data_IF_894040060845
#
_entry.id   IF_894040060845
#
_cell.length_a   1.000
_cell.length_b   1.000
_cell.length_c   1.000
_cell.angle_alpha   90.00
_cell.angle_beta   90.00
_cell.angle_gamma   90.00
#
_symmetry.space_group_name_H-M   'P 1'
#
loop_
_entity.id
_entity.type
_entity.pdbx_description
1 polymer ?
#
# COMPACT_ATOMS: atom_id res chain seq x y z
N UNK A 1 -9.12 34.01 -38.83
CA UNK A 1 -9.15 35.35 -38.37
C UNK A 1 -9.54 34.51 -36.67
N UNK A 2 -9.42 33.51 -36.30
CA UNK A 2 -7.75 32.87 -35.56
C UNK A 2 -7.71 34.17 -34.39
N UNK A 3 -8.39 34.51 -33.27
CA UNK A 3 -8.64 35.46 -32.23
C UNK A 3 -8.58 35.13 -30.79
N UNK A 4 -8.22 33.49 -30.92
CA UNK A 4 -8.15 33.21 -29.09
C UNK A 4 -7.36 31.97 -29.20
N UNK A 5 -6.34 31.83 -29.48
CA UNK A 5 -4.63 31.65 -29.00
C UNK A 5 -3.97 32.56 -27.93
N UNK A 6 -5.03 33.57 -27.86
CA UNK A 6 -4.55 34.66 -27.26
C UNK A 6 -4.38 34.30 -25.54
N UNK A 7 -2.95 34.16 -25.18
CA UNK A 7 -2.24 33.93 -23.51
C UNK A 7 -1.93 32.11 -23.37
N UNK A 8 -0.98 31.98 -24.22
CA UNK A 8 -0.15 30.96 -23.55
C UNK A 8 0.00 32.10 -22.63
N UNK A 9 -0.53 31.82 -21.20
CA UNK A 9 -0.46 32.85 -20.08
C UNK A 9 1.80 32.95 -20.10
N UNK A 10 2.04 34.16 -20.38
CA UNK A 10 2.70 34.85 -19.33
C UNK A 10 3.22 34.66 -18.12
N UNK A 11 3.06 33.20 -18.09
CA UNK A 11 3.47 32.94 -16.04
C UNK A 11 5.14 32.81 -16.21
N UNK A 12 5.26 33.22 -14.72
CA UNK A 12 6.47 33.39 -14.71
C UNK A 12 7.24 32.12 -14.50
N UNK A 13 8.65 31.60 -14.60
CA UNK A 13 9.39 30.70 -14.27
C UNK A 13 8.99 29.94 -12.89
N UNK A 14 8.84 28.91 -13.03
CA UNK A 14 8.16 27.95 -11.75
C UNK A 14 9.03 28.17 -10.42
N UNK A 15 10.38 28.41 -10.61
CA UNK A 15 10.88 28.68 -9.81
C UNK A 15 10.63 30.07 -8.29
N UNK A 16 10.17 31.16 -9.36
CA UNK A 16 10.03 32.32 -8.98
C UNK A 16 9.04 32.19 -7.84
N UNK A 17 8.09 31.54 -8.93
CA UNK A 17 6.71 30.61 -7.75
C UNK A 17 6.91 30.28 -6.73
N UNK A 18 7.72 29.03 -6.84
CA UNK A 18 7.90 28.21 -5.67
C UNK A 18 8.41 29.27 -4.43
N UNK A 19 9.28 29.57 -4.62
CA UNK A 19 10.21 30.82 -3.59
C UNK A 19 9.33 31.28 -3.31
N UNK A 20 8.48 31.82 -4.02
CA UNK A 20 7.18 33.12 -3.04
C UNK A 20 6.64 32.26 -2.19
N UNK A 21 6.12 30.86 -2.78
CA UNK A 21 5.14 29.80 -1.96
C UNK A 21 5.45 29.25 -0.76
N UNK A 22 7.09 29.08 -0.77
CA UNK A 22 8.21 28.39 0.29
C UNK A 22 8.16 29.35 1.22
N UNK A 23 8.25 31.13 1.23
CA UNK A 23 8.10 31.72 1.82
C UNK A 23 6.67 32.16 2.72
N UNK A 24 5.49 31.87 2.01
CA UNK A 24 4.18 31.85 2.39
C UNK A 24 4.02 30.68 3.48
N UNK A 25 4.08 29.53 3.29
CA UNK A 25 4.56 28.09 4.21
C UNK A 25 5.19 28.60 5.88
N UNK A 26 6.76 29.14 5.25
CA UNK A 26 7.09 29.67 6.36
C UNK A 26 6.64 30.41 7.13
N UNK A 27 6.02 31.64 6.81
CA UNK A 27 5.49 32.02 7.71
C UNK A 27 3.87 32.02 8.19
N UNK A 28 3.77 30.92 8.03
CA UNK A 28 2.62 29.99 8.71
C UNK A 28 1.49 29.79 7.71
N UNK A 29 1.71 30.58 7.24
CA UNK A 29 0.02 30.31 5.91
C UNK A 29 0.27 28.93 5.04
N UNK A 30 -0.72 27.54 5.60
CA UNK A 30 -0.39 26.62 4.92
C UNK A 30 -1.24 26.59 3.95
N UNK A 31 -2.43 26.62 4.94
CA UNK A 31 -3.79 26.44 3.77
C UNK A 31 -3.86 27.52 2.84
N UNK A 32 -3.27 29.02 3.12
CA UNK A 32 -3.18 29.74 1.76
C UNK A 32 -2.14 29.35 0.92
N UNK A 33 -1.31 28.81 1.06
CA UNK A 33 -0.13 28.46 0.20
C UNK A 33 -0.70 27.07 -0.05
N UNK A 34 -1.45 26.42 0.28
CA UNK A 34 -2.02 24.96 -0.50
C UNK A 34 -2.91 25.66 -1.20
N UNK A 35 -4.04 26.49 -1.39
CA UNK A 35 -4.39 26.70 -2.43
C UNK A 35 -4.12 27.89 -3.90
N UNK A 36 -2.77 28.69 -3.64
CA UNK A 36 -2.08 29.38 -4.30
C UNK A 36 -1.38 28.03 -4.70
N UNK A 37 -0.87 26.74 -4.58
CA UNK A 37 0.17 25.74 -5.27
C UNK A 37 -1.14 25.34 -6.25
N UNK A 38 -2.51 24.90 -6.12
CA UNK A 38 -3.60 24.66 -6.83
C UNK A 38 -4.27 25.39 -7.84
N UNK A 39 -4.36 26.49 -7.62
CA UNK A 39 -4.51 27.51 -8.78
C UNK A 39 -3.59 27.68 -9.31
N UNK A 40 -1.91 27.80 -9.36
CA UNK A 40 -1.10 27.79 -10.05
C UNK A 40 -0.80 26.74 -10.82
N UNK A 41 -0.77 25.52 -10.13
CA UNK A 41 -0.74 24.09 -10.71
C UNK A 41 -1.73 24.07 -12.02
N UNK A 42 -2.93 24.56 -11.93
CA UNK A 42 -4.26 24.47 -12.90
C UNK A 42 -3.83 24.86 -13.78
N UNK A 43 -3.25 26.44 -13.28
CA UNK A 43 -2.59 27.16 -14.63
C UNK A 43 -1.83 27.12 -15.61
N UNK A 44 -0.61 26.26 -15.04
CA UNK A 44 0.67 25.39 -15.82
C UNK A 44 -0.33 24.16 -16.26
N UNK A 45 -1.06 23.38 -16.13
CA UNK A 45 -1.73 22.41 -16.67
C UNK A 45 -2.93 22.58 -17.92
N UNK A 46 -3.33 23.91 -17.58
CA UNK A 46 -4.12 24.43 -18.70
C UNK A 46 -3.06 24.97 -19.93
N UNK A 47 -2.65 25.25 -19.59
CA UNK A 47 -0.96 25.72 -20.46
C UNK A 47 0.09 24.71 -21.18
N UNK A 48 -0.50 23.36 -21.02
CA UNK A 48 0.14 22.29 -21.44
C UNK A 48 1.89 22.42 -20.70
N UNK A 49 1.98 23.10 -19.55
CA UNK A 49 3.51 23.00 -19.19
C UNK A 49 3.43 22.46 -17.77
N UNK A 50 3.25 20.79 -18.64
CA UNK A 50 3.20 19.69 -17.37
C UNK A 50 3.96 19.71 -16.65
N UNK A 51 5.86 19.69 -16.91
CA UNK A 51 6.45 19.69 -16.04
C UNK A 51 6.96 20.31 -14.99
N UNK A 52 6.39 21.99 -15.16
CA UNK A 52 6.42 23.15 -14.22
C UNK A 52 5.03 22.75 -12.97
N UNK A 53 4.11 22.11 -13.68
CA UNK A 53 3.04 21.94 -12.68
C UNK A 53 3.41 20.82 -11.78
N UNK A 54 4.17 19.91 -12.38
CA UNK A 54 4.88 19.22 -11.35
C UNK A 54 5.55 19.43 -10.67
N UNK A 55 6.68 19.93 -10.82
CA UNK A 55 7.63 20.87 -10.23
C UNK A 55 7.51 21.47 -8.79
N UNK A 56 6.01 22.64 -9.12
CA UNK A 56 5.49 22.99 -8.85
C UNK A 56 4.78 22.16 -7.22
N UNK A 57 3.87 21.20 -7.61
CA UNK A 57 3.26 20.41 -6.82
C UNK A 57 4.18 19.57 -5.97
N UNK A 58 5.32 19.15 -6.68
CA UNK A 58 5.90 18.12 -6.17
C UNK A 58 7.13 18.99 -4.27
N UNK A 59 7.73 20.36 -5.01
CA UNK A 59 7.84 21.09 -3.96
C UNK A 59 6.77 21.35 -2.88
N UNK A 60 5.44 21.73 -3.50
CA UNK A 60 4.14 22.39 -2.22
C UNK A 60 4.14 20.83 -1.71
N UNK A 61 4.22 19.66 -2.15
CA UNK A 61 3.70 18.43 -1.15
C UNK A 61 4.59 18.39 -0.18
N UNK A 62 5.95 18.24 -0.35
CA UNK A 62 7.11 18.31 0.23
C UNK A 62 7.21 19.31 1.29
N UNK A 63 7.08 20.53 1.03
CA UNK A 63 7.51 20.94 1.88
C UNK A 63 6.15 21.46 2.96
N UNK A 64 4.87 21.03 2.62
CA UNK A 64 3.71 21.24 3.46
C UNK A 64 3.81 19.55 4.52
N UNK A 65 3.97 18.40 3.73
CA UNK A 65 4.75 17.21 4.84
C UNK A 65 5.32 17.51 5.84
N UNK A 66 6.50 18.36 5.47
CA UNK A 66 7.91 18.74 6.44
C UNK A 66 7.03 19.64 7.46
N UNK A 67 6.28 20.68 7.00
CA UNK A 67 5.73 21.53 8.29
C UNK A 67 4.44 20.63 8.89
N UNK A 68 4.74 19.18 8.76
CA UNK A 68 3.45 18.72 9.54
C UNK A 68 1.94 18.37 8.56
N UNK A 69 1.74 19.44 7.82
CA UNK A 69 0.28 19.59 7.57
C UNK A 69 0.31 18.66 6.39
N UNK A 70 -0.14 17.29 7.02
CA UNK A 70 -0.40 15.82 5.97
C UNK A 70 -1.98 16.22 5.17
N UNK A 71 -2.62 16.59 5.60
CA UNK A 71 -3.61 16.93 4.89
C UNK A 71 -3.49 17.51 3.50
N UNK A 72 -3.08 19.00 3.98
CA UNK A 72 -2.66 19.61 2.84
C UNK A 72 -1.53 19.31 1.64
N UNK A 73 -0.30 18.41 2.61
CA UNK A 73 0.77 18.15 1.75
C UNK A 73 0.16 16.82 0.68
N UNK A 74 -0.72 15.73 1.39
CA UNK A 74 -0.90 15.00 0.86
C UNK A 74 -1.93 15.13 -0.53
N UNK A 75 -2.70 16.52 -0.28
CA UNK A 75 -4.06 16.35 -1.28
C UNK A 75 -3.19 17.84 -2.64
N UNK A 76 -1.95 18.30 -2.28
CA UNK A 76 -1.15 18.62 -3.03
C UNK A 76 -0.29 17.47 -4.00
N UNK A 77 0.65 16.38 -3.31
CA UNK A 77 0.57 14.68 -3.90
C UNK A 77 -0.40 13.58 -4.43
N UNK A 78 -1.63 14.04 -4.47
CA UNK A 78 -2.82 13.07 -5.52
C UNK A 78 -2.75 14.30 -6.50
N UNK A 79 -3.04 15.32 -6.40
CA UNK A 79 -2.71 16.30 -7.50
C UNK A 79 -1.56 16.38 -8.20
N UNK A 80 -0.31 15.42 -7.89
CA UNK A 80 0.88 15.76 -8.04
C UNK A 80 0.62 14.20 -9.86
N UNK A 81 0.30 13.14 -9.09
CA UNK A 81 -0.23 12.15 -9.81
C UNK A 81 -1.70 12.34 -11.03
N UNK A 82 -2.07 13.27 -10.34
CA UNK A 82 -3.18 13.27 -11.43
C UNK A 82 -2.54 14.33 -12.33
N UNK A 83 -1.75 14.89 -12.36
CA UNK A 83 -0.89 16.23 -13.53
C UNK A 83 0.02 14.96 -13.80
N UNK A 84 0.68 13.78 -13.85
CA UNK A 84 1.50 12.72 -14.48
C UNK A 84 0.50 11.93 -14.94
N UNK A 85 -0.36 11.58 -15.06
CA UNK A 85 -1.95 11.30 -16.05
C UNK A 85 -2.72 12.20 -17.09
N UNK A 86 -2.33 13.39 -16.58
CA UNK A 86 -3.33 14.05 -17.30
C UNK A 86 -1.61 14.77 -18.59
N UNK A 87 -0.96 14.88 -18.33
CA UNK A 87 0.30 14.84 -18.81
C UNK A 87 1.41 13.44 -19.47
N UNK A 88 0.50 12.71 -19.58
CA UNK A 88 0.79 11.07 -20.13
C UNK A 88 2.20 10.65 -20.09
N UNK A 89 2.69 11.39 -18.89
CA UNK A 89 4.00 10.72 -18.13
C UNK A 89 4.33 9.04 -17.75
N UNK A 90 4.89 8.67 -18.50
CA UNK A 90 4.91 7.22 -18.68
C UNK A 90 5.56 7.25 -17.37
N UNK A 91 5.51 5.97 -16.92
CA UNK A 91 6.08 5.33 -15.73
C UNK A 91 7.35 4.75 -16.08
N UNK A 92 8.33 5.61 -15.16
CA UNK A 92 9.75 4.52 -15.20
C UNK A 92 10.93 5.39 -14.09
N UNK A 93 11.96 5.18 -13.97
CA UNK A 93 12.62 5.29 -12.57
C UNK A 93 12.55 7.10 -12.15
N UNK A 94 12.82 7.97 -13.32
CA UNK A 94 12.41 9.43 -13.10
C UNK A 94 11.50 9.79 -12.28
N UNK A 95 9.86 9.09 -13.18
CA UNK A 95 9.14 9.70 -12.13
C UNK A 95 8.40 8.49 -10.82
N UNK A 96 8.98 7.21 -11.05
CA UNK A 96 8.74 7.00 -9.74
C UNK A 96 9.87 7.67 -8.61
N UNK A 97 11.13 8.21 -8.64
CA UNK A 97 11.96 8.75 -7.64
C UNK A 97 11.34 9.86 -7.15
N UNK A 98 10.61 10.31 -8.10
CA UNK A 98 9.58 11.88 -7.97
C UNK A 98 8.63 11.58 -6.88
N UNK A 99 7.75 10.12 -7.07
CA UNK A 99 6.70 9.71 -6.44
C UNK A 99 7.00 9.39 -4.83
N UNK A 100 9.03 8.93 -4.94
CA UNK A 100 9.29 8.24 -3.50
C UNK A 100 9.72 9.63 -2.81
N UNK A 101 10.15 10.74 -3.58
CA UNK A 101 10.61 11.84 -2.77
C UNK A 101 9.14 12.46 -1.97
N UNK A 102 8.06 12.33 -2.80
CA UNK A 102 7.33 13.19 -1.96
C UNK A 102 6.64 11.66 -0.69
N UNK A 103 6.83 10.86 -1.06
CA UNK A 103 6.63 9.46 0.13
C UNK A 103 7.02 9.81 0.97
N UNK A 104 8.82 9.97 0.82
CA UNK A 104 9.80 9.53 2.18
C UNK A 104 9.21 11.14 2.94
N UNK A 105 8.63 12.08 2.48
CA UNK A 105 8.50 13.35 3.41
C UNK A 105 6.84 12.91 4.41
N UNK A 106 6.22 11.57 3.84
CA UNK A 106 4.82 11.52 4.99
C UNK A 106 5.47 11.59 6.33
N UNK A 107 5.01 11.95 7.16
CA UNK A 107 5.62 11.50 8.37
C UNK A 107 5.48 10.26 9.04
N UNK A 108 6.11 9.58 9.77
CA UNK A 108 6.62 8.05 10.20
C UNK A 108 6.86 8.42 12.36
N UNK A 109 5.49 8.80 12.59
CA UNK A 109 5.19 8.99 14.32
C UNK A 109 4.50 7.89 14.45
N UNK A 110 5.57 7.20 15.63
CA UNK A 110 5.23 5.74 16.47
C UNK A 110 3.86 5.98 17.14
N UNK A 111 3.33 5.09 17.01
CA UNK A 111 1.94 5.17 17.89
C UNK A 111 2.18 4.93 19.31
N UNK A 112 1.57 5.67 20.52
CA UNK A 112 1.11 4.96 21.82
C UNK A 112 1.13 3.55 21.74
N UNK A 113 2.29 2.57 22.31
CA UNK A 113 2.25 1.14 22.26
C UNK A 113 1.34 0.76 23.76
N UNK A 114 1.18 1.80 24.86
CA UNK A 114 0.70 1.20 26.31
C UNK A 114 -0.72 1.52 26.42
N UNK A 115 -1.70 1.17 26.00
CA UNK A 115 -3.25 1.18 26.18
C UNK A 115 -3.94 0.78 27.70
N UNK A 116 -2.98 -0.17 28.26
CA UNK A 116 -3.45 -0.59 29.35
C UNK A 116 -3.02 0.11 30.63
N UNK A 117 -2.36 1.04 30.94
CA UNK A 117 -2.01 2.06 31.96
C UNK A 117 -2.65 3.23 32.09
N UNK A 118 -4.08 3.81 30.97
CA UNK A 118 -4.35 4.95 31.54
C UNK A 118 -5.35 4.63 32.84
N UNK A 119 -4.71 5.85 33.26
CA UNK A 119 -5.71 6.25 34.96
C UNK A 119 -6.86 6.57 34.30
N UNK A 120 -7.99 6.54 35.12
CA UNK A 120 -9.72 6.82 34.75
C UNK A 120 -9.39 8.37 34.40
N UNK A 121 -8.28 9.15 33.93
CA UNK A 121 -8.04 11.06 33.88
C UNK A 121 -8.58 10.73 32.51
N UNK A 122 -9.84 11.33 32.47
CA UNK A 122 -10.70 12.16 30.98
C UNK A 122 -9.80 12.88 30.25
N UNK A 123 -8.81 13.20 30.58
CA UNK A 123 -7.10 14.06 29.70
C UNK A 123 -6.81 13.29 29.13
N UNK A 124 -6.43 11.97 29.90
CA UNK A 124 -5.47 11.15 28.97
C UNK A 124 -5.95 10.26 27.88
N UNK A 125 -7.36 9.86 27.97
CA UNK A 125 -7.93 9.29 27.10
C UNK A 125 -8.65 10.52 26.07
N UNK A 126 -8.82 11.62 26.23
CA UNK A 126 -8.66 12.50 25.23
C UNK A 126 -7.79 13.32 24.21
N UNK A 127 -6.08 12.63 24.80
CA UNK A 127 -5.18 13.01 24.06
C UNK A 127 -5.30 11.97 23.29
N UNK A 128 -5.24 10.30 23.52
CA UNK A 128 -5.16 9.14 22.86
C UNK A 128 -5.81 9.05 21.75
N UNK A 129 -7.50 9.58 21.82
CA UNK A 129 -7.91 9.95 20.76
C UNK A 129 -8.06 10.52 20.09
N UNK A 130 -7.30 11.83 20.27
CA UNK A 130 -6.65 12.66 19.08
C UNK A 130 -5.95 12.33 18.64
N UNK A 131 -5.13 11.63 19.29
CA UNK A 131 -3.09 10.60 18.21
C UNK A 131 -3.82 9.83 17.83
N UNK A 132 -4.74 8.74 17.82
CA UNK A 132 -5.23 7.87 17.15
C UNK A 132 -6.19 8.42 15.80
N UNK A 133 -6.80 9.61 15.79
CA UNK A 133 -7.24 10.47 14.53
C UNK A 133 -6.69 11.25 14.44
N UNK A 134 -5.06 11.47 14.49
CA UNK A 134 -4.09 12.07 13.84
C UNK A 134 -3.42 11.32 13.03
N UNK A 135 -3.21 9.78 13.62
CA UNK A 135 -2.32 8.82 12.73
C UNK A 135 -3.51 8.09 12.08
N UNK A 136 -4.80 7.77 12.16
CA UNK A 136 -5.55 7.52 10.78
C UNK A 136 -5.69 8.46 9.89
N UNK A 137 -5.94 10.08 10.09
CA UNK A 137 -6.12 10.98 9.02
C UNK A 137 -4.72 10.30 8.56
N UNK A 138 -3.41 10.32 8.95
CA UNK A 138 -1.62 10.10 8.33
C UNK A 138 -2.00 9.10 7.73
N UNK A 139 -2.67 7.99 7.83
CA UNK A 139 -2.44 6.54 6.89
C UNK A 139 -3.46 7.19 5.81
N UNK A 140 -4.97 7.20 5.70
CA UNK A 140 -5.56 7.80 4.65
C UNK A 140 -5.07 8.80 3.55
N UNK A 141 -4.56 9.57 4.35
CA UNK A 141 -3.96 10.81 3.08
C UNK A 141 -2.81 9.47 2.46
N UNK A 142 -1.53 9.34 3.35
CA UNK A 142 -0.38 8.39 2.46
C UNK A 142 -1.05 7.45 1.76
N UNK A 143 -2.09 6.60 1.80
CA UNK A 143 -2.84 5.42 1.24
C UNK A 143 -3.43 6.04 0.30
N UNK A 144 -4.32 6.95 -0.03
CA UNK A 144 -4.91 8.09 -1.28
C UNK A 144 -3.90 8.36 -2.19
N UNK A 145 -3.06 9.00 -1.76
CA UNK A 145 -1.66 9.35 -2.77
C UNK A 145 -1.19 8.20 -3.50
N UNK A 146 -1.12 6.81 -2.36
CA UNK A 146 0.04 5.63 -3.19
C UNK A 146 -0.77 5.17 -3.77
N UNK A 147 -2.12 5.02 -3.59
CA UNK A 147 -3.40 4.17 -4.19
C UNK A 147 -3.42 5.10 -5.85
N UNK A 148 -3.44 5.91 -5.56
CA UNK A 148 -3.64 7.29 -7.13
C UNK A 148 -2.39 6.61 -7.71
N UNK A 149 -1.06 6.71 -7.23
CA UNK A 149 0.35 6.28 -7.84
C UNK A 149 0.59 5.09 -8.15
N UNK A 150 -0.20 4.34 -7.57
CA UNK A 150 -0.38 2.44 -8.39
C UNK A 150 -1.42 2.76 -9.55
N UNK A 151 -2.23 3.39 -9.33
CA UNK A 151 -3.10 3.47 -10.68
C UNK A 151 -2.19 4.10 -12.05
N UNK A 152 -1.57 5.25 -11.57
CA UNK A 152 -0.91 6.04 -12.84
C UNK A 152 -0.29 5.17 -13.08
N UNK A 153 0.92 4.33 -12.78
CA UNK A 153 1.94 3.53 -12.84
C UNK A 153 1.37 2.16 -13.31
N UNK A 154 -0.09 1.63 -13.42
CA UNK A 154 -0.54 0.59 -13.97
C UNK A 154 -1.02 1.10 -15.69
N UNK A 155 -1.45 1.95 -15.82
CA UNK A 155 -2.11 3.21 -16.82
C UNK A 155 -1.13 3.33 -17.80
N UNK A 156 0.14 4.03 -17.52
CA UNK A 156 1.39 4.57 -18.06
C UNK A 156 2.41 3.76 -18.10
N UNK A 157 2.85 2.60 -17.91
CA UNK A 157 4.03 1.76 -18.46
C UNK A 157 4.53 0.12 -17.45
N UNK A 158 3.61 0.76 -16.36
CA UNK A 158 4.40 -0.74 -15.45
C UNK A 158 3.65 -1.95 -15.42
N UNK A 159 3.70 -2.65 -14.27
CA UNK A 159 2.20 -4.18 -14.58
C UNK A 159 1.05 -3.81 -14.59
N UNK A 160 0.14 -4.54 -15.53
CA UNK A 160 -1.18 -4.31 -15.30
C UNK A 160 -1.92 -3.94 -13.93
N UNK A 161 -1.54 -4.24 -12.41
CA UNK A 161 -1.51 -4.09 -11.32
C UNK A 161 -0.84 -2.96 -10.48
N UNK A 162 0.10 -2.24 -11.65
CA UNK A 162 0.88 -1.14 -11.09
C UNK A 162 2.22 -1.46 -10.14
N UNK A 163 2.95 -0.91 -10.29
CA UNK A 163 4.27 -0.46 -9.51
C UNK A 163 4.43 -1.65 -8.67
N UNK A 164 5.41 -2.55 -8.67
CA UNK A 164 5.66 -3.57 -7.27
C UNK A 164 6.09 -2.80 -6.01
N UNK A 165 7.28 -1.81 -6.70
CA UNK A 165 7.59 -0.97 -5.55
C UNK A 165 6.15 0.18 -4.92
N UNK A 166 5.92 0.88 -5.64
CA UNK A 166 5.03 1.44 -5.08
C UNK A 166 3.56 0.36 -4.17
N UNK A 167 3.86 -0.84 -4.33
CA UNK A 167 2.91 -1.65 -3.40
C UNK A 167 3.52 -1.93 -2.35
N UNK A 168 4.96 -2.07 -2.36
CA UNK A 168 6.01 -2.70 -1.47
C UNK A 168 5.86 -1.38 -0.03
N UNK A 169 5.91 0.11 -0.80
CA UNK A 169 6.10 1.00 0.62
C UNK A 169 4.44 1.78 0.94
N UNK A 170 3.71 1.22 0.17
CA UNK A 170 2.02 1.20 0.95
C UNK A 170 2.07 0.39 1.88
N UNK A 171 2.87 -1.38 1.50
CA UNK A 171 2.33 -1.91 2.72
C UNK A 171 2.88 -1.77 3.93
N UNK A 172 4.43 -1.27 3.66
CA UNK A 172 5.30 -0.61 4.68
C UNK A 172 4.37 0.16 5.37
N UNK A 173 3.94 1.16 4.87
CA UNK A 173 3.87 2.27 5.26
C UNK A 173 2.25 2.09 6.21
N UNK A 174 1.33 1.22 5.22
CA UNK A 174 0.15 0.34 6.20
C UNK A 174 0.72 -0.21 7.72
N UNK A 175 1.71 -0.92 7.75
CA UNK A 175 1.75 -1.78 9.07
C UNK A 175 2.47 -1.14 9.86
N UNK A 176 3.49 0.21 9.44
CA UNK A 176 4.23 1.01 10.50
C UNK A 176 2.94 2.16 11.25
N UNK A 177 2.61 2.65 10.60
CA UNK A 177 1.48 3.66 10.81
C UNK A 177 -0.07 3.70 11.28
N UNK A 178 -0.49 2.66 11.03
CA UNK A 178 -2.02 2.16 11.01
C UNK A 178 -2.07 2.02 12.37
N UNK A 179 -3.16 2.95 12.99
CA UNK A 179 -3.27 1.79 14.57
C UNK A 179 -3.95 1.08 14.97
N UNK A 180 -4.75 0.60 13.87
CA UNK A 180 -5.74 -0.69 13.56
C UNK A 180 -4.77 -1.53 12.52
N UNK A 181 -3.95 -2.71 13.18
CA UNK A 181 -3.16 -3.15 12.05
C UNK A 181 -4.58 -4.53 10.86
N UNK A 182 -4.96 -4.01 9.49
CA UNK A 182 -5.50 -4.83 8.41
C UNK A 182 -4.48 -5.84 7.85
N UNK A 183 -4.29 -6.60 8.37
CA UNK A 183 -3.43 -7.77 7.87
C UNK A 183 -3.69 -7.95 6.50
N UNK A 184 -4.94 -7.91 6.13
CA UNK A 184 -5.22 -8.49 4.78
C UNK A 184 -4.80 -7.17 4.29
N UNK A 185 -5.42 -6.01 4.26
CA UNK A 185 -5.04 -5.21 3.27
C UNK A 185 -3.56 -5.26 3.35
N UNK A 186 -2.70 -5.47 4.57
CA UNK A 186 -0.63 -5.45 4.05
C UNK A 186 -0.64 -6.33 3.31
N UNK A 187 -1.33 -7.32 3.29
CA UNK A 187 -1.20 -8.95 2.55
C UNK A 187 -1.29 -8.53 1.14
N UNK A 188 -2.79 -8.14 0.79
CA UNK A 188 -2.79 -7.47 -0.59
C UNK A 188 -1.82 -6.76 -1.37
N UNK A 189 -1.41 -5.61 -0.89
CA UNK A 189 -0.09 -4.94 -1.24
C UNK A 189 1.21 -5.49 -1.42
N UNK A 190 1.87 -6.64 -0.68
CA UNK A 190 2.94 -7.02 -0.17
C UNK A 190 2.85 -8.00 -1.46
N UNK A 191 2.20 -8.58 -1.63
CA UNK A 191 2.24 -9.92 -2.32
C UNK A 191 2.22 -9.27 -4.03
N UNK A 192 1.62 -8.38 -4.45
CA UNK A 192 1.61 -7.53 -5.76
C UNK A 192 2.81 -6.48 -5.69
N UNK A 193 4.05 -6.81 -4.56
CA UNK A 193 5.16 -6.40 -4.60
C UNK A 193 6.47 -7.26 -5.38
N UNK A 194 7.46 -6.67 -5.18
CA UNK A 194 8.71 -7.38 -5.45
C UNK A 194 9.89 -7.85 -4.24
N UNK A 195 9.52 -7.34 -3.07
CA UNK A 195 9.98 -7.68 -2.50
C UNK A 195 9.64 -8.83 -0.82
N UNK A 196 9.29 -9.72 -1.49
CA UNK A 196 8.91 -11.25 -0.30
C UNK A 196 9.28 -11.68 1.02
N UNK A 197 11.06 -11.25 1.02
CA UNK A 197 11.95 -10.97 2.17
C UNK A 197 11.29 -9.88 3.31
N UNK A 198 11.26 -9.13 2.63
CA UNK A 198 10.35 -7.89 3.27
C UNK A 198 9.32 -8.22 3.96
N UNK A 199 8.57 -8.87 3.08
CA UNK A 199 6.81 -9.51 3.72
C UNK A 199 7.22 -10.67 4.34
N UNK A 200 8.10 -11.23 4.42
CA UNK A 200 8.26 -12.29 5.82
C UNK A 200 9.13 -11.59 7.24
N UNK A 201 9.72 -10.67 6.93
CA UNK A 201 9.90 -9.48 7.78
C UNK A 201 9.01 -9.09 8.62
N UNK A 202 8.27 -8.63 7.75
CA UNK A 202 6.80 -7.66 8.37
C UNK A 202 5.84 -9.15 8.95
N UNK A 203 5.46 -10.00 8.42
CA UNK A 203 4.62 -11.33 9.24
C UNK A 203 5.74 -11.86 10.50
N UNK A 204 6.69 -11.85 10.77
CA UNK A 204 7.47 -12.10 11.92
C UNK A 204 7.48 -11.24 13.07
N UNK A 205 7.75 -9.87 12.43
CA UNK A 205 7.11 -8.17 13.52
C UNK A 205 5.52 -8.42 13.77
N UNK A 206 4.82 -9.21 13.23
CA UNK A 206 3.55 -9.32 13.16
C UNK A 206 3.56 -9.61 14.58
N UNK A 207 3.88 -10.94 14.43
CA UNK A 207 3.66 -12.19 15.21
C UNK A 207 4.22 -11.89 16.69
N UNK A 208 5.07 -10.93 17.02
CA UNK A 208 5.09 -10.51 18.28
C UNK A 208 3.98 -9.34 18.63
N UNK A 209 3.39 -9.16 17.93
CA UNK A 209 2.35 -8.07 18.45
C UNK A 209 0.88 -8.25 18.41
N UNK A 210 0.71 -9.51 17.70
CA UNK A 210 -0.68 -10.08 17.58
C UNK A 210 -1.19 -11.31 18.38
N UNK A 211 -2.46 -11.52 19.02
CA UNK A 211 -3.02 -12.19 19.56
C UNK A 211 -2.67 -13.34 18.92
N UNK A 212 -2.79 -15.09 20.15
CA UNK A 212 -2.28 -16.07 19.51
C UNK A 212 -3.49 -16.61 18.37
N UNK A 213 -2.88 -17.09 17.46
CA UNK A 213 -3.75 -17.46 16.53
C UNK A 213 -3.97 -16.56 15.11
N UNK A 214 -3.60 -14.98 15.23
CA UNK A 214 -3.80 -13.95 14.28
C UNK A 214 -2.25 -14.60 13.16
N UNK A 215 -0.95 -15.05 13.93
CA UNK A 215 -0.27 -14.98 13.31
C UNK A 215 -0.39 -16.42 12.27
N UNK A 216 -0.88 -17.39 12.38
CA UNK A 216 -1.08 -18.59 11.45
C UNK A 216 -1.95 -18.01 10.25
N UNK A 217 -3.09 -16.97 10.38
CA UNK A 217 -3.54 -16.97 10.00
C UNK A 217 -3.10 -15.75 8.83
N UNK A 218 -2.27 -14.66 8.82
CA UNK A 218 -1.48 -14.01 8.46
C UNK A 218 -0.53 -14.54 7.58
N UNK A 219 0.12 -15.75 8.24
CA UNK A 219 1.18 -16.43 7.23
C UNK A 219 0.51 -17.28 6.29
N UNK A 220 -0.74 -17.98 6.82
CA UNK A 220 -1.70 -18.55 5.61
C UNK A 220 -2.07 -18.06 4.36
N UNK A 221 -2.68 -16.47 5.11
CA UNK A 221 -3.14 -15.53 4.19
C UNK A 221 -2.08 -15.04 2.99
N UNK A 222 -1.16 -15.01 3.45
CA UNK A 222 -0.10 -14.70 2.15
C UNK A 222 0.47 -15.53 1.61
N UNK A 223 0.92 -17.06 2.14
CA UNK A 223 0.77 -17.88 1.16
C UNK A 223 -0.25 -17.91 0.12
N UNK A 224 -1.46 -18.33 0.81
CA UNK A 224 -2.78 -18.31 -0.53
C UNK A 224 -2.65 -17.14 -1.65
N UNK A 225 -2.44 -16.11 -0.95
CA UNK A 225 -2.39 -14.79 -1.97
C UNK A 225 -1.07 -14.73 -3.14
N UNK A 226 -0.23 -14.91 -2.29
CA UNK A 226 1.03 -15.53 -3.83
C UNK A 226 0.77 -16.66 -4.64
N UNK A 227 -0.14 -18.12 -3.95
CA UNK A 227 -0.19 -18.84 -4.98
C UNK A 227 -1.24 -18.81 -5.56
N UNK A 228 -2.45 -18.34 -5.12
CA UNK A 228 -3.34 -17.46 -6.51
C UNK A 228 -3.25 -16.93 -7.21
N UNK A 229 -1.66 -15.86 -6.86
CA UNK A 229 -1.34 -15.47 -8.45
C UNK A 229 -0.55 -16.05 -9.16
N UNK A 230 -0.16 -17.20 -8.86
CA UNK A 230 0.34 -18.10 -9.26
C UNK A 230 2.20 -18.27 -9.34
N UNK A 231 2.32 -17.03 -8.18
CA UNK A 231 3.46 -17.21 -7.82
C UNK A 231 4.33 -17.92 -6.61
N UNK A 232 4.12 -19.07 -7.22
CA UNK A 232 4.95 -20.29 -5.99
C UNK A 232 6.37 -19.94 -5.50
N UNK A 233 7.06 -19.14 -6.29
CA UNK A 233 8.12 -18.72 -6.27
C UNK A 233 8.64 -17.91 -4.79
N UNK A 234 7.86 -16.59 -5.36
CA UNK A 234 8.06 -15.91 -3.78
C UNK A 234 7.04 -16.19 -2.67
N UNK A 235 6.07 -17.10 -3.01
CA UNK A 235 5.38 -17.94 -1.09
C UNK A 235 6.56 -18.72 -0.75
N UNK A 236 7.55 -19.51 -1.38
CA UNK A 236 8.38 -20.26 -0.52
C UNK A 236 9.70 -18.91 -0.25
N UNK A 237 9.86 -18.06 -0.91
CA UNK A 237 10.66 -16.94 -0.53
C UNK A 237 10.76 -16.01 0.36
N UNK A 238 9.56 -16.19 0.67
CA UNK A 238 9.00 -15.58 2.26
C UNK A 238 8.72 -16.50 2.83
N UNK A 239 8.40 -17.56 3.29
CA UNK A 239 8.83 -18.65 4.24
C UNK A 239 9.70 -18.84 4.76
N UNK A 240 10.68 -19.18 3.54
CA UNK A 240 12.11 -19.21 3.94
C UNK A 240 12.66 -18.26 4.86
N UNK A 241 12.57 -16.57 4.45
CA UNK A 241 12.55 -15.80 5.20
C UNK A 241 11.84 -15.94 6.55
N UNK A 242 10.65 -16.12 7.18
CA UNK A 242 9.81 -16.32 8.01
C UNK A 242 10.72 -17.32 8.72
N UNK A 243 11.13 -18.52 8.38
CA UNK A 243 11.71 -19.45 8.76
C UNK A 243 13.31 -19.05 9.76
N UNK A 244 13.90 -18.49 8.59
CA UNK A 244 15.27 -17.87 9.13
C UNK A 244 15.13 -16.82 10.25
N UNK A 245 14.14 -15.88 10.38
CA UNK A 245 14.01 -15.12 11.31
C UNK A 245 13.40 -15.42 12.83
N UNK A 246 12.88 -16.43 12.65
CA UNK A 246 12.15 -17.15 13.73
C UNK A 246 12.94 -17.68 14.56
N UNK A 247 14.00 -18.81 13.75
CA UNK A 247 15.36 -19.14 14.33
C UNK A 247 16.35 -18.03 14.95
N UNK A 248 16.40 -16.87 14.11
CA UNK A 248 17.55 -16.03 14.65
C UNK A 248 16.82 -15.38 15.77
N UNK A 249 15.50 -15.11 15.96
CA UNK A 249 15.03 -14.56 17.05
C UNK A 249 14.44 -15.41 18.01
N UNK A 250 15.04 -16.91 18.18
CA UNK A 250 14.25 -17.63 18.84
C UNK A 250 12.56 -17.38 19.50
N UNK A 251 11.93 -17.48 18.22
CA UNK A 251 10.31 -17.08 17.72
C UNK A 251 9.79 -18.55 18.21
N UNK A 252 8.65 -18.92 18.20
CA UNK A 252 8.18 -20.08 17.63
C UNK A 252 6.85 -19.95 16.93
N UNK A 253 7.33 -20.79 15.80
CA UNK A 253 6.26 -20.58 14.35
C UNK A 253 4.76 -21.04 15.18
N UNK A 254 3.72 -21.10 14.74
CA UNK A 254 2.59 -21.29 15.10
C UNK A 254 2.33 -22.96 15.08
N UNK A 255 2.19 -23.60 16.36
CA UNK A 255 1.74 -25.00 15.97
C UNK A 255 0.31 -25.15 15.81
N UNK A 256 -0.16 -24.86 14.51
CA UNK A 256 -1.62 -25.34 14.13
C UNK A 256 -1.31 -25.80 12.78
N UNK A 257 -3.49 -26.80 12.85
CA UNK A 257 -3.36 -27.37 11.62
C UNK A 257 -3.59 -26.63 10.62
N UNK A 258 -3.45 -24.97 10.46
CA UNK A 258 -3.55 -24.36 9.55
C UNK A 258 -2.51 -23.99 8.53
N UNK A 259 -1.21 -23.78 9.78
CA UNK A 259 0.46 -24.55 9.22
C UNK A 259 0.84 -25.21 8.94
N UNK A 260 0.27 -26.29 9.89
CA UNK A 260 0.43 -27.84 8.64
C UNK A 260 0.08 -27.83 7.75
N UNK A 261 -1.16 -27.32 6.89
CA UNK A 261 -1.79 -27.21 5.78
C UNK A 261 -0.78 -26.16 5.18
N UNK A 262 -0.52 -25.43 5.25
CA UNK A 262 0.69 -24.34 5.05
C UNK A 262 1.92 -25.42 4.18
N UNK A 263 2.28 -26.01 5.63
CA UNK A 263 3.59 -26.91 4.97
C UNK A 263 3.20 -27.93 3.93
N UNK A 264 2.36 -28.52 4.03
CA UNK A 264 2.17 -29.35 3.10
C UNK A 264 1.60 -28.98 1.19
N UNK A 265 1.17 -27.92 1.34
CA UNK A 265 0.52 -27.29 0.46
C UNK A 265 1.80 -26.67 -0.73
N UNK A 266 2.87 -26.19 -0.27
CA UNK A 266 4.12 -25.61 -0.90
C UNK A 266 4.55 -26.77 -1.77
N UNK A 267 5.09 -28.06 -0.56
CA UNK A 267 5.53 -28.98 -1.62
C UNK A 267 4.42 -29.95 -2.51
N UNK A 268 3.52 -29.69 -2.16
CA UNK A 268 2.30 -30.14 -2.77
C UNK A 268 2.12 -29.48 -4.55
N UNK A 269 2.49 -28.33 -4.78
CA UNK A 269 2.46 -27.29 -5.35
C UNK A 269 3.86 -27.62 -6.42
N UNK A 270 5.23 -27.40 -5.38
CA UNK A 270 6.23 -28.19 -6.39
C UNK A 270 6.17 -28.83 -7.34
N UNK A 271 5.93 -30.27 -6.25
CA UNK A 271 5.46 -32.41 -7.33
C UNK A 271 4.02 -31.72 -8.57
N UNK A 272 3.65 -30.37 -8.34
CA UNK A 272 2.42 -30.51 -9.16
C UNK A 272 1.45 -31.98 -9.06
N UNK A 273 0.96 -31.98 -7.83
CA UNK A 273 0.63 -33.15 -7.40
C UNK A 273 -1.12 -32.41 -7.60
N UNK A 274 -2.39 -32.80 -8.50
CA UNK A 274 -3.71 -32.46 -8.07
C UNK A 274 -4.38 -33.43 -7.17
N UNK A 275 -4.35 -34.68 -7.26
CA UNK A 275 -4.74 -35.59 -6.16
C UNK A 275 -4.02 -34.95 -4.75
N UNK A 276 -3.08 -35.02 -4.46
CA UNK A 276 -2.67 -34.61 -2.74
C UNK A 276 -3.14 -33.27 -2.77
N UNK A 277 -2.98 -32.32 -3.53
CA UNK A 277 -4.13 -30.73 -3.40
C UNK A 277 -5.58 -31.29 -2.92
N UNK A 278 -5.79 -32.39 -3.92
CA UNK A 278 -7.45 -32.31 -3.66
C UNK A 278 -7.84 -32.99 -2.16
N UNK A 279 -6.81 -34.39 -1.77
CA UNK A 279 -6.64 -34.87 -0.44
C UNK A 279 -6.41 -33.24 0.45
N UNK A 280 -5.76 -32.84 0.90
CA UNK A 280 -5.45 -31.55 1.73
C UNK A 280 -6.66 -30.59 2.00
N UNK A 281 -7.26 -30.34 0.67
CA UNK A 281 -8.58 -29.82 0.50
C UNK A 281 -9.18 -30.19 1.55
N UNK A 282 -9.76 -31.69 1.73
CA UNK A 282 -10.52 -32.37 2.20
C UNK A 282 -10.18 -32.41 4.02
N UNK A 283 -8.69 -33.16 3.69
CA UNK A 283 -8.52 -33.12 5.29
C UNK A 283 -8.78 -32.14 6.51
N UNK A 284 -8.18 -30.48 5.26
CA UNK A 284 -7.93 -29.55 6.35
C UNK A 284 -9.12 -28.93 5.90
N UNK A 285 -10.64 -29.44 5.69
CA UNK A 285 -11.83 -28.27 5.23
C UNK A 285 -11.98 -27.71 6.52
N UNK A 286 -12.49 -27.98 7.69
CA UNK A 286 -12.48 -27.61 9.25
C UNK A 286 -11.83 -26.85 9.23
N UNK A 287 -10.87 -26.48 9.03
CA UNK A 287 -9.58 -25.30 9.36
C UNK A 287 -9.90 -24.40 8.55
N UNK A 288 -10.06 -24.81 7.16
CA UNK A 288 -9.98 -23.72 6.17
C UNK A 288 -11.52 -23.16 5.76
N UNK A 289 -12.25 -23.27 6.38
CA UNK A 289 -13.68 -22.85 6.33
C UNK A 289 -14.12 -22.02 7.35
N UNK A 290 -13.05 -21.90 8.31
CA UNK A 290 -12.61 -20.77 9.20
C UNK A 290 -12.85 -19.41 8.82
N UNK A 291 -11.89 -19.35 7.65
CA UNK A 291 -11.97 -18.17 6.19
C UNK A 291 -12.29 -18.45 5.02
N UNK A 292 -13.30 -18.31 5.43
CA UNK A 292 -14.30 -18.52 3.45
C UNK A 292 -13.34 -17.71 2.78
N UNK A 293 -12.94 -16.87 2.56
CA UNK A 293 -11.61 -16.00 1.63
C UNK A 293 -10.47 -17.58 1.29
N UNK A 294 -10.47 -18.16 2.18
CA UNK A 294 -9.30 -19.63 1.56
C UNK A 294 -9.69 -20.16 0.77
N UNK A 295 -10.97 -20.68 0.66
CA UNK A 295 -11.53 -21.51 -0.22
C UNK A 295 -11.78 -20.90 -1.76
N UNK A 296 -12.14 -19.23 -2.25
CA UNK A 296 -11.74 -19.23 -2.62
C UNK A 296 -10.45 -18.66 -3.49
N UNK A 297 -9.46 -18.86 -2.58
CA UNK A 297 -8.00 -18.38 -2.83
C UNK A 297 -7.67 -19.90 -3.13
N UNK A 298 -7.88 -20.68 -3.07
CA UNK A 298 -7.69 -22.38 -3.38
C UNK A 298 -8.22 -23.06 -4.64
N UNK A 299 -9.39 -22.17 -5.20
CA UNK A 299 -9.82 -22.27 -6.03
C UNK A 299 -9.44 -21.23 -7.61
N UNK A 300 -8.49 -20.52 -7.05
CA UNK A 300 -7.37 -19.96 -7.90
C UNK A 300 -6.47 -20.32 -8.37
N UNK A 301 -5.90 -21.02 -7.00
CA UNK A 301 -4.56 -22.22 -6.89
C UNK A 301 -4.55 -23.01 -7.61
N UNK A 302 -6.18 -23.56 -7.92
CA UNK A 302 -6.49 -24.77 -8.50
C UNK A 302 -6.44 -24.55 -10.34
N UNK A 303 -7.20 -23.61 -10.38
CA UNK A 303 -7.20 -22.83 -11.75
C UNK A 303 -5.80 -22.65 -12.36
N UNK A 304 -4.84 -22.06 -11.29
CA UNK A 304 -3.29 -21.82 -11.92
C UNK A 304 -2.44 -22.82 -11.98
N UNK A 305 -2.28 -23.17 -11.41
CA UNK A 305 -1.42 -24.42 -11.03
C UNK A 305 -1.76 -25.67 -12.03
N UNK A 306 -3.07 -26.19 -11.63
CA UNK A 306 -3.68 -27.46 -12.47
C UNK A 306 -4.58 -27.20 -13.38
N UNK A 307 -4.98 -26.51 -13.94
CA UNK A 307 -5.89 -25.78 -14.65
C UNK A 307 -7.49 -26.45 -14.61
N UNK A 308 -7.85 -26.85 -13.36
CA UNK A 308 -8.81 -27.34 -12.93
C UNK A 308 -10.39 -25.71 -12.87
N UNK A 309 -11.60 -25.78 -13.50
CA UNK A 309 -12.27 -24.85 -13.76
C UNK A 309 -13.20 -24.51 -12.88
N UNK A 310 -13.07 -23.17 -12.25
CA UNK A 310 -13.62 -22.74 -11.29
C UNK A 310 -14.77 -23.00 -11.31
N UNK A 311 -15.65 -23.25 -9.90
CA UNK A 311 -16.81 -24.19 -10.13
C UNK A 311 -17.66 -23.21 -9.72
N UNK A 312 -17.36 -21.65 -9.74
CA UNK A 312 -18.44 -20.68 -9.57
C UNK A 312 -17.49 -19.56 -10.58
N UNK A 313 -17.55 -19.47 -11.99
CA UNK A 313 -16.99 -18.25 -12.35
C UNK A 313 -17.83 -16.73 -11.82
N UNK A 314 -19.17 -16.71 -11.34
CA UNK A 314 -19.51 -15.18 -10.96
C UNK A 314 -19.17 -15.19 -9.47
N UNK A 315 -18.72 -16.19 -8.84
CA UNK A 315 -17.96 -16.02 -7.50
C UNK A 315 -16.45 -15.19 -7.59
N UNK A 316 -16.11 -15.80 -8.69
CA UNK A 316 -14.68 -14.67 -8.88
C UNK A 316 -14.75 -13.37 -9.98
N UNK A 317 -16.03 -12.80 -9.24
CA UNK A 317 -16.34 -11.43 -9.98
C UNK A 317 -15.88 -10.96 -8.78
N UNK A 318 -15.44 -11.09 -7.15
CA UNK A 318 -14.36 -10.54 -6.01
C UNK A 318 -13.44 -9.50 -6.46
N UNK A 319 -12.83 -9.69 -7.75
CA UNK A 319 -12.31 -8.38 -8.39
C UNK A 319 -12.49 -6.89 -7.72
N UNK A 320 -14.00 -6.93 -7.42
CA UNK A 320 -14.62 -5.68 -6.78
C UNK A 320 -14.77 -5.51 -5.19
N UNK A 321 -14.41 -6.87 -4.56
CA UNK A 321 -13.36 -6.50 -3.28
C UNK A 321 -12.29 -6.19 -2.90
N UNK A 322 -11.74 -6.58 -3.61
CA UNK A 322 -10.06 -5.90 -3.75
C UNK A 322 -10.22 -4.63 -4.33
N UNK A 323 -11.54 -3.97 -4.61
CA UNK A 323 -11.70 -2.47 -5.04
C UNK A 323 -12.14 -2.09 -4.02
N UNK A 324 -12.71 -2.62 -2.85
CA UNK A 324 -13.27 -1.88 -1.69
C UNK A 324 -12.21 -1.99 -0.28
N UNK A 325 -10.99 -2.52 -0.35
CA UNK A 325 -9.78 -2.45 0.30
C UNK A 325 -9.37 -1.03 0.14
#
# INVERSE_FOLDING_TARGET
>A
MSRERLRRANLPPVQENIDKLEKVINDGNCYGAQQMYKSLSSRYSSAERYSEALDLLQSGACLQLKHGQVTCGSELAVMFVETLVKGKVPYNDDSLDRVRKIYKMFPLVPLPQNLGDLGDDDADVQQLSEAIGAAKTRVECCSSFLKAAIRWSAEFGAHKMGSPQLHVMLAEYLFSESPELDMARITYHFVRGDDPKKFGSTIVNFMGKCYPGEDDLAIARAVLMYLAMGNLRDANCMMDEIKKQVESRKIELPKSDLMRYVNYLLPTLQRDSLPLFNMLRVSYKATLDKEPVFNELLDEIAEKFYGVPRRNPLQGMFGDIFKMM
#
